data_IF_755433233712
#
_entry.id   IF_755433233712
#
_cell.length_a   1.000
_cell.length_b   1.000
_cell.length_c   1.000
_cell.angle_alpha   90.00
_cell.angle_beta   90.00
_cell.angle_gamma   90.00
#
_symmetry.space_group_name_H-M   'P 1'
#
loop_
_entity.id
_entity.type
_entity.pdbx_description
1 polymer ?
#
# COMPACT_ATOMS: atom_id res chain seq x y z
N UNK A 1 -15.18 -10.12 -18.23
CA UNK A 1 -13.97 -10.71 -18.88
C UNK A 1 -14.39 -12.79 -18.97
N UNK A 2 -14.41 -12.58 -20.48
CA UNK A 2 -14.53 -14.59 -20.47
C UNK A 2 -12.91 -15.15 -20.82
N UNK A 3 -12.66 -16.11 -20.19
CA UNK A 3 -11.19 -16.84 -21.34
C UNK A 3 -10.88 -16.09 -22.12
N UNK A 4 -11.55 -16.18 -23.26
CA UNK A 4 -11.67 -15.79 -24.73
C UNK A 4 -10.98 -14.49 -24.72
N UNK A 5 -11.76 -13.27 -24.31
CA UNK A 5 -11.04 -11.75 -24.04
C UNK A 5 -9.67 -11.88 -23.49
N UNK A 6 -9.09 -13.04 -23.24
CA UNK A 6 -7.88 -12.63 -22.38
C UNK A 6 -6.45 -12.36 -23.49
N UNK A 7 -6.02 -12.77 -24.44
CA UNK A 7 -5.22 -12.28 -25.64
C UNK A 7 -5.35 -11.13 -25.89
N UNK A 8 -6.98 -10.83 -26.20
CA UNK A 8 -7.21 -9.47 -26.42
C UNK A 8 -6.91 -8.07 -25.24
N UNK A 9 -7.49 -8.36 -23.92
CA UNK A 9 -7.13 -7.80 -22.75
C UNK A 9 -5.01 -7.63 -23.00
N UNK A 10 -4.57 -8.18 -23.08
CA UNK A 10 -2.98 -8.50 -23.17
C UNK A 10 -2.13 -8.20 -24.06
N UNK A 11 -3.09 -7.71 -25.30
CA UNK A 11 -2.60 -7.49 -26.41
C UNK A 11 -2.07 -5.93 -26.79
N UNK A 12 -2.51 -5.03 -25.99
CA UNK A 12 -2.23 -3.38 -25.88
C UNK A 12 -1.67 -3.24 -25.06
N UNK A 13 -0.40 -1.94 -25.27
CA UNK A 13 0.81 -2.00 -25.01
C UNK A 13 0.23 -0.26 -24.15
N UNK A 14 0.67 -0.04 -22.44
CA UNK A 14 0.46 0.68 -22.73
C UNK A 14 1.58 1.91 -21.87
N UNK A 15 1.59 3.12 -22.49
CA UNK A 15 2.77 3.66 -23.12
C UNK A 15 3.07 4.56 -21.87
N UNK A 16 1.77 4.80 -20.96
CA UNK A 16 2.10 5.92 -20.06
C UNK A 16 2.85 5.79 -18.78
N UNK A 17 3.42 6.40 -18.17
CA UNK A 17 4.11 6.19 -17.30
C UNK A 17 3.25 5.71 -15.71
N UNK A 18 3.08 4.79 -16.29
CA UNK A 18 1.93 4.11 -15.13
C UNK A 18 3.07 2.49 -15.04
N UNK A 19 2.70 2.33 -13.50
CA UNK A 19 3.26 0.94 -13.79
C UNK A 19 1.69 -0.14 -14.52
N UNK A 20 2.28 -0.79 -14.89
CA UNK A 20 0.72 -1.49 -16.14
C UNK A 20 1.43 -3.05 -15.58
N UNK A 21 -0.03 -4.11 -15.17
CA UNK A 21 0.50 -5.34 -15.63
C UNK A 21 0.59 -5.76 -17.70
N UNK A 22 1.68 -6.42 -17.52
CA UNK A 22 1.94 -7.24 -18.41
C UNK A 22 1.51 -8.61 -18.55
N UNK A 23 1.73 -9.47 -19.36
CA UNK A 23 0.67 -10.93 -19.82
C UNK A 23 1.42 -11.90 -18.86
N UNK A 24 2.91 -11.84 -18.23
CA UNK A 24 3.58 -12.88 -17.56
C UNK A 24 2.70 -12.51 -16.30
N UNK A 25 2.71 -11.04 -15.61
CA UNK A 25 2.46 -10.93 -14.41
C UNK A 25 0.89 -10.97 -14.05
N UNK A 26 -0.12 -11.14 -15.24
CA UNK A 26 -1.40 -11.05 -15.02
C UNK A 26 -1.40 -12.67 -15.07
N UNK A 27 -0.71 -13.36 -15.91
CA UNK A 27 -1.18 -15.08 -15.63
C UNK A 27 -0.67 -15.64 -14.33
N UNK A 28 0.65 -14.83 -13.57
CA UNK A 28 1.14 -14.86 -11.91
C UNK A 28 0.30 -15.02 -11.22
N UNK A 29 0.13 -13.82 -11.22
CA UNK A 29 -1.33 -12.53 -10.06
C UNK A 29 -2.73 -14.02 -10.55
N UNK A 30 -2.72 -14.00 -11.43
CA UNK A 30 -4.48 -14.83 -11.64
C UNK A 30 -4.41 -16.14 -11.40
N UNK A 31 -2.90 -16.98 -11.29
CA UNK A 31 -2.54 -18.21 -11.09
C UNK A 31 -2.63 -18.18 -9.45
N UNK A 32 -2.06 -17.28 -8.61
CA UNK A 32 -2.27 -16.74 -7.42
C UNK A 32 -3.42 -16.57 -6.56
N UNK A 33 -4.72 -16.39 -7.59
CA UNK A 33 -5.85 -15.60 -7.23
C UNK A 33 -6.10 -14.32 -6.49
N UNK A 34 -4.94 -13.74 -7.00
CA UNK A 34 -4.71 -12.13 -6.41
C UNK A 34 -5.81 -10.89 -8.20
N UNK A 35 -5.39 -11.42 -9.24
CA UNK A 35 -6.54 -11.51 -10.07
C UNK A 35 -7.19 -12.31 -10.86
N UNK A 36 -8.99 -12.18 -10.97
CA UNK A 36 -9.61 -13.30 -11.61
C UNK A 36 -10.61 -12.43 -12.88
N UNK A 37 -10.75 -13.23 -13.40
CA UNK A 37 -11.18 -12.73 -14.39
C UNK A 37 -13.42 -11.84 -14.09
N UNK A 38 -13.35 -12.26 -13.33
CA UNK A 38 -14.55 -11.67 -12.53
C UNK A 38 -14.32 -9.88 -11.99
N UNK A 39 -12.88 -9.88 -11.66
CA UNK A 39 -12.53 -8.53 -11.47
C UNK A 39 -11.68 -8.28 -12.33
N UNK A 40 -11.73 -8.22 -13.87
CA UNK A 40 -11.38 -7.80 -14.84
C UNK A 40 -12.40 -7.27 -16.08
N UNK A 41 -12.78 -5.82 -15.81
CA UNK A 41 -13.61 -5.03 -16.62
C UNK A 41 -13.00 -4.52 -17.79
N UNK A 42 -13.82 -4.58 -18.81
CA UNK A 42 -13.41 -3.85 -20.01
C UNK A 42 -15.10 -3.23 -20.58
N UNK A 43 -13.94 -2.35 -21.22
CA UNK A 43 -15.42 -1.21 -22.54
C UNK A 43 -14.99 -1.73 -23.42
N UNK A 44 -16.38 -1.89 -24.52
CA UNK A 44 -16.46 -2.44 -25.59
C UNK A 44 -16.91 -1.68 -26.52
N UNK A 45 -16.81 -1.48 -28.05
CA UNK A 45 -17.43 -1.02 -28.73
C UNK A 45 -16.79 -1.88 -29.94
N UNK A 46 -18.42 -2.29 -30.50
CA UNK A 46 -18.01 -2.79 -32.44
C UNK A 46 -16.76 -3.85 -32.47
N UNK A 47 -16.58 -4.22 -31.36
CA UNK A 47 -15.79 -5.69 -31.14
C UNK A 47 -14.23 -5.20 -30.73
N UNK A 48 -13.83 -4.12 -30.24
CA UNK A 48 -12.97 -3.57 -29.96
C UNK A 48 -13.03 -2.84 -28.58
N UNK A 49 -12.09 -3.26 -27.77
CA UNK A 49 -12.03 -2.71 -26.57
C UNK A 49 -11.08 -1.65 -26.54
N UNK A 50 -12.19 -0.51 -25.58
CA UNK A 50 -11.64 0.85 -25.32
C UNK A 50 -10.87 1.18 -24.16
N UNK A 51 -11.52 0.58 -22.69
CA UNK A 51 -10.78 0.90 -21.36
C UNK A 51 -10.62 -0.67 -21.01
N UNK A 52 -9.69 -0.31 -19.90
CA UNK A 52 -9.46 -2.12 -19.24
C UNK A 52 -9.04 -1.98 -17.72
N UNK A 53 -10.35 -2.27 -16.83
CA UNK A 53 -10.14 -2.28 -15.28
C UNK A 53 -9.34 -3.55 -14.92
N UNK A 54 -8.74 -3.37 -13.73
CA UNK A 54 -8.27 -4.94 -13.62
C UNK A 54 -8.01 -4.34 -11.96
N UNK A 55 -8.21 -5.22 -11.23
CA UNK A 55 -8.51 -5.33 -9.37
C UNK A 55 -8.38 -6.35 -8.91
N UNK A 56 -7.49 -6.02 -8.18
CA UNK A 56 -6.48 -6.96 -7.38
C UNK A 56 -7.21 -7.34 -6.01
N UNK A 57 -6.80 -8.58 -5.06
CA UNK A 57 -7.25 -9.05 -3.91
C UNK A 57 -6.65 -9.89 -3.42
N UNK A 58 -6.23 -10.07 -2.22
CA UNK A 58 -6.06 -11.60 -1.84
C UNK A 58 -6.39 -12.76 -1.79
N UNK A 59 -5.72 -13.91 -2.17
CA UNK A 59 -6.27 -14.89 -2.83
C UNK A 59 -7.74 -15.88 -2.04
N UNK A 60 -8.05 -15.02 -0.78
CA UNK A 60 -8.93 -15.51 0.12
C UNK A 60 -9.99 -14.96 0.21
N UNK A 61 -10.11 -13.49 -0.33
CA UNK A 61 -10.60 -12.17 -0.77
C UNK A 61 -11.89 -12.24 -1.50
N UNK A 62 -12.79 -12.54 -1.17
CA UNK A 62 -14.47 -12.53 -1.55
C UNK A 62 -14.44 -11.41 -2.75
N UNK A 63 -14.06 -10.24 -2.31
CA UNK A 63 -14.47 -8.91 -3.35
C UNK A 63 -12.82 -8.76 -3.23
N UNK A 64 -12.49 -7.79 -4.16
CA UNK A 64 -11.56 -7.11 -4.96
C UNK A 64 -11.07 -5.84 -3.74
N UNK A 65 -9.97 -5.98 -3.29
CA UNK A 65 -9.66 -4.82 -2.00
C UNK A 65 -8.79 -3.78 -3.27
N UNK A 66 -8.59 -3.76 -4.44
CA UNK A 66 -7.70 -1.93 -5.41
C UNK A 66 -8.03 -2.50 -6.72
N UNK A 67 -8.21 -1.18 -7.28
CA UNK A 67 -7.65 -1.46 -8.82
C UNK A 67 -6.57 -0.86 -8.84
N UNK A 68 -5.92 -1.95 -9.13
CA UNK A 68 -4.43 -1.72 -9.83
C UNK A 68 -4.07 -1.55 -11.30
N UNK A 69 -4.81 -1.61 -11.98
CA UNK A 69 -4.56 -1.16 -13.21
C UNK A 69 -5.97 -1.06 -14.06
N UNK A 70 -5.49 0.34 -14.67
CA UNK A 70 -6.35 1.10 -15.40
C UNK A 70 -6.21 1.65 -16.53
N UNK A 71 -6.21 1.83 -17.99
CA UNK A 71 -6.25 2.06 -19.18
C UNK A 71 -7.16 2.24 -19.94
N UNK A 72 -7.15 3.35 -20.74
CA UNK A 72 -7.81 3.81 -21.85
C UNK A 72 -7.01 3.67 -23.34
N UNK A 73 -7.91 3.11 -24.82
CA UNK A 73 -6.91 3.07 -25.82
C UNK A 73 -7.17 4.66 -26.28
N UNK A 74 -5.77 4.88 -26.68
CA UNK A 74 -5.47 5.65 -27.53
C UNK A 74 -5.87 6.59 -28.60
N UNK A 75 -7.34 5.96 -29.01
CA UNK A 75 -7.64 6.64 -29.69
C UNK A 75 -9.49 7.20 -28.52
N UNK A 76 -9.35 7.16 -27.62
CA UNK A 76 -10.88 7.38 -26.83
C UNK A 76 -10.30 9.24 -26.56
N UNK A 77 -11.32 9.34 -26.85
CA UNK A 77 -11.14 11.25 -26.98
C UNK A 77 -11.34 11.96 -25.46
N UNK A 78 -11.92 11.11 -24.33
CA UNK A 78 -12.30 11.34 -23.31
C UNK A 78 -12.26 10.43 -21.86
N UNK A 79 -11.21 10.14 -21.76
CA UNK A 79 -10.57 8.60 -21.40
C UNK A 79 -11.30 8.71 -19.74
N UNK A 80 -10.70 10.27 -19.60
CA UNK A 80 -11.72 9.99 -18.08
C UNK A 80 -13.47 9.67 -17.84
N UNK A 81 -14.25 10.18 -18.98
CA UNK A 81 -15.66 9.96 -19.03
C UNK A 81 -15.43 8.36 -18.87
N UNK A 82 -14.62 8.05 -20.25
CA UNK A 82 -15.08 6.19 -20.83
C UNK A 82 -14.96 5.60 -18.82
N UNK A 83 -13.45 5.95 -18.42
CA UNK A 83 -13.35 4.84 -17.42
C UNK A 83 -14.27 5.24 -16.30
N UNK A 84 -14.35 6.46 -16.08
CA UNK A 84 -15.26 6.69 -14.95
C UNK A 84 -16.71 5.83 -14.92
N UNK A 85 -17.33 5.44 -16.07
CA UNK A 85 -18.47 4.71 -16.53
C UNK A 85 -18.35 3.11 -16.04
N UNK A 86 -17.13 3.06 -16.80
CA UNK A 86 -16.41 1.67 -16.51
C UNK A 86 -16.25 1.31 -15.06
N UNK A 87 -15.67 2.50 -14.02
CA UNK A 87 -15.52 2.02 -12.92
C UNK A 87 -16.72 2.47 -12.03
N UNK A 88 -17.49 3.31 -11.96
CA UNK A 88 -19.28 3.11 -11.49
C UNK A 88 -19.70 1.57 -12.00
N UNK A 89 -19.84 1.16 -13.47
CA UNK A 89 -20.50 -0.26 -13.53
C UNK A 89 -19.63 -0.72 -12.53
N UNK A 90 -18.48 -1.33 -12.49
CA UNK A 90 -17.89 -2.72 -11.38
C UNK A 90 -17.98 -2.42 -10.21
N UNK A 91 -18.04 -1.15 -9.55
CA UNK A 91 -18.14 -0.58 -8.11
C UNK A 91 -19.53 -1.37 -7.69
N UNK A 92 -20.78 -1.06 -8.26
CA UNK A 92 -22.56 -1.17 -8.70
C UNK A 92 -22.27 -2.50 -8.56
N UNK A 93 -21.63 -3.51 -9.30
CA UNK A 93 -21.63 -4.88 -9.54
C UNK A 93 -20.61 -5.42 -8.10
N UNK A 94 -20.11 -5.04 -7.76
CA UNK A 94 -19.04 -5.25 -6.78
C UNK A 94 -20.21 -5.22 -5.38
N UNK A 95 -20.79 -4.09 -5.02
CA UNK A 95 -21.74 -3.55 -4.33
C UNK A 95 -23.16 -4.64 -4.19
N UNK A 96 -23.40 -4.62 -5.15
CA UNK A 96 -24.45 -6.24 -5.34
C UNK A 96 -24.05 -7.35 -5.08
N UNK A 97 -22.82 -7.79 -4.93
CA UNK A 97 -22.12 -8.83 -4.35
C UNK A 97 -22.03 -8.43 -2.86
N UNK A 98 -22.40 -7.76 -2.23
CA UNK A 98 -21.78 -7.61 -0.93
C UNK A 98 -20.63 -7.08 -0.48
N UNK A 99 -19.95 -6.12 -1.65
CA UNK A 99 -18.72 -5.39 -1.08
C UNK A 99 -19.02 -4.22 -0.33
N UNK A 100 -19.22 -3.85 0.60
CA UNK A 100 -19.11 -2.98 1.97
C UNK A 100 -19.17 -1.38 1.04
N UNK A 101 -17.08 -1.48 0.48
CA UNK A 101 -17.03 -0.19 0.13
C UNK A 101 -16.65 -0.40 -1.40
N UNK A 102 -16.56 0.69 -1.92
CA UNK A 102 -15.55 0.58 -3.38
C UNK A 102 -14.33 0.06 -3.06
N UNK A 103 -13.27 -0.51 -3.93
CA UNK A 103 -11.78 -0.97 -3.36
C UNK A 103 -11.21 0.36 -3.53
N UNK A 104 -10.26 0.45 -3.13
CA UNK A 104 -9.49 2.00 -3.71
C UNK A 104 -9.09 1.96 -4.97
N UNK A 105 -8.35 2.74 -5.73
CA UNK A 105 -7.64 2.74 -6.54
C UNK A 105 -5.56 3.29 -6.29
N UNK A 106 -5.34 2.09 -6.89
CA UNK A 106 -3.67 2.74 -6.94
C UNK A 106 -3.39 3.15 -7.98
N UNK A 107 -3.07 3.96 -8.06
CA UNK A 107 -2.21 4.64 -9.61
C UNK A 107 -0.63 4.69 -8.96
N UNK A 108 0.00 3.72 -9.42
CA UNK A 108 1.76 3.53 -9.33
C UNK A 108 2.30 3.94 -10.30
N UNK A 109 3.25 4.96 -9.84
CA UNK A 109 4.26 5.35 -10.73
C UNK A 109 5.65 4.77 -10.20
N UNK A 110 6.07 4.65 -11.69
CA UNK A 110 7.43 4.07 -11.69
C UNK A 110 8.25 5.42 -11.52
N UNK A 111 9.95 5.28 -10.58
CA UNK A 111 10.72 5.88 -10.56
C UNK A 111 11.55 5.81 -11.88
N UNK A 112 11.56 6.32 -13.20
CA UNK A 112 12.00 6.52 -14.22
C UNK A 112 12.04 7.95 -14.70
N UNK A 113 12.58 7.79 -16.20
CA UNK A 113 12.98 9.13 -16.52
C UNK A 113 12.14 9.93 -17.53
N UNK A 114 10.48 9.24 -17.11
CA UNK A 114 9.10 10.23 -17.44
C UNK A 114 9.06 11.31 -16.73
N UNK A 115 8.93 12.24 -17.95
CA UNK A 115 9.08 13.99 -17.50
C UNK A 115 7.89 13.99 -16.58
N UNK A 116 7.39 15.19 -16.07
CA UNK A 116 6.22 15.58 -14.90
C UNK A 116 5.21 15.93 -15.96
N UNK A 117 5.17 16.33 -16.96
CA UNK A 117 3.94 16.90 -17.85
C UNK A 117 3.25 15.85 -18.08
N UNK A 118 3.99 14.46 -18.82
CA UNK A 118 3.44 13.10 -18.77
C UNK A 118 3.11 12.12 -17.53
N UNK A 119 3.85 12.47 -16.22
CA UNK A 119 3.03 12.01 -15.56
C UNK A 119 2.07 12.50 -15.07
N UNK A 120 2.39 13.64 -14.79
CA UNK A 120 1.02 14.70 -14.87
C UNK A 120 -0.61 14.49 -15.43
N UNK A 121 -0.15 14.33 -16.74
CA UNK A 121 -1.39 13.80 -17.35
C UNK A 121 -1.93 12.29 -17.24
N UNK A 122 -1.34 11.56 -17.04
CA UNK A 122 -1.30 10.35 -16.74
C UNK A 122 -1.70 9.83 -15.44
N UNK A 123 -1.65 10.79 -14.60
CA UNK A 123 -2.39 11.09 -13.44
C UNK A 123 -3.83 11.61 -13.71
N UNK A 124 -3.59 12.87 -13.99
CA UNK A 124 -4.87 13.49 -14.13
C UNK A 124 -6.02 12.98 -14.64
N UNK A 125 -5.98 12.41 -16.13
CA UNK A 125 -7.46 11.53 -16.27
C UNK A 125 -7.91 10.76 -15.57
N UNK A 126 -7.04 9.95 -15.06
CA UNK A 126 -6.82 8.57 -13.78
C UNK A 126 -8.43 9.06 -12.54
N UNK A 127 -7.08 10.25 -12.13
CA UNK A 127 -8.04 10.76 -10.72
C UNK A 127 -9.32 11.09 -11.13
N UNK A 128 -9.45 11.85 -12.23
CA UNK A 128 -10.90 12.24 -12.74
C UNK A 128 -11.82 11.54 -13.02
N UNK A 129 -11.62 10.30 -13.35
CA UNK A 129 -11.89 9.41 -13.40
C UNK A 129 -12.80 8.63 -12.13
N UNK A 130 -11.92 8.47 -11.40
CA UNK A 130 -11.59 7.45 -9.89
C UNK A 130 -12.70 8.68 -8.91
N UNK A 131 -12.47 10.08 -9.41
CA UNK A 131 -13.57 11.06 -8.46
C UNK A 131 -14.79 10.96 -8.80
N UNK A 132 -15.30 10.85 -10.32
CA UNK A 132 -16.45 10.58 -10.60
C UNK A 132 -17.23 9.24 -10.55
N UNK A 133 -15.96 8.23 -10.37
CA UNK A 133 -16.73 7.03 -9.73
C UNK A 133 -16.72 6.86 -7.55
N UNK A 134 -16.93 8.32 -7.62
CA UNK A 134 -16.94 8.31 -5.76
C UNK A 134 -15.89 8.37 -5.16
N UNK A 135 -14.19 7.76 -5.53
CA UNK A 135 -13.18 7.78 -4.72
C UNK A 135 -12.70 9.38 -4.66
N UNK A 136 -12.91 10.22 -3.54
CA UNK A 136 -12.75 11.35 -3.90
C UNK A 136 -11.15 11.63 -2.87
N UNK A 137 -11.33 10.93 -1.95
CA UNK A 137 -10.07 11.43 -1.17
C UNK A 137 -8.71 11.14 -1.54
N UNK A 138 -7.60 11.39 -1.80
CA UNK A 138 -6.23 11.50 -2.44
C UNK A 138 -5.29 11.44 -0.96
N UNK A 139 -4.45 10.13 -1.63
CA UNK A 139 -3.46 10.21 -0.19
C UNK A 139 -2.30 9.60 -1.50
N UNK A 140 -1.04 10.50 -1.48
CA UNK A 140 0.29 10.02 -1.98
C UNK A 140 1.24 9.37 -1.09
N UNK A 141 1.85 8.38 -1.25
CA UNK A 141 2.59 7.25 -0.71
C UNK A 141 4.00 7.25 -1.80
N UNK A 142 4.97 7.10 -0.74
CA UNK A 142 6.56 6.37 -0.96
C UNK A 142 6.51 5.58 -0.79
N UNK A 143 6.80 4.30 -1.55
CA UNK A 143 7.33 3.01 -1.70
C UNK A 143 8.61 2.66 -1.64
N UNK A 144 9.22 2.46 -0.95
CA UNK A 144 10.38 2.48 -0.38
C UNK A 144 10.88 1.16 -0.62
N UNK A 145 12.33 0.23 -1.03
CA UNK A 145 12.93 -0.88 -1.22
C UNK A 145 14.27 -0.43 -0.56
N UNK A 146 14.76 -1.37 0.38
CA UNK A 146 15.91 -1.99 0.69
C UNK A 146 16.13 -3.28 -0.10
N UNK A 147 17.70 -3.26 -0.04
CA UNK A 147 18.46 -4.44 -0.55
C UNK A 147 19.58 -4.53 -0.20
N UNK A 148 20.56 -5.93 -0.10
CA UNK A 148 21.79 -5.86 0.85
C UNK A 148 22.96 -4.98 0.62
N UNK A 149 23.27 -4.59 -0.22
CA UNK A 149 23.81 -3.41 -1.09
C UNK A 149 24.05 -2.16 -0.27
N UNK A 150 22.59 -1.87 0.00
CA UNK A 150 22.19 -0.96 0.66
C UNK A 150 23.43 -0.87 2.18
N UNK A 151 23.43 -2.09 2.69
CA UNK A 151 24.11 -2.16 3.94
C UNK A 151 23.11 -2.39 5.04
N UNK A 152 23.24 -3.34 5.82
CA UNK A 152 22.61 -3.49 7.02
C UNK A 152 22.93 -2.74 7.97
N UNK A 153 21.91 -1.61 8.83
CA UNK A 153 22.02 -1.02 10.02
C UNK A 153 22.63 -1.66 11.23
N UNK A 154 24.06 -1.09 11.79
CA UNK A 154 24.44 -1.67 12.84
C UNK A 154 23.25 -1.78 13.96
N UNK A 155 24.14 -2.75 14.96
CA UNK A 155 22.73 -2.66 16.45
C UNK A 155 23.44 -1.70 16.99
N UNK A 156 22.12 -0.81 17.73
CA UNK A 156 21.98 0.37 18.48
C UNK A 156 22.27 -0.08 19.85
N UNK A 157 23.03 0.59 21.12
CA UNK A 157 22.54 0.41 22.57
C UNK A 157 21.56 1.33 22.91
N UNK A 158 20.84 2.31 22.23
CA UNK A 158 20.14 3.11 22.46
C UNK A 158 18.82 2.67 22.63
N UNK A 159 18.79 1.60 22.44
CA UNK A 159 16.81 1.00 22.32
C UNK A 159 17.49 -0.79 22.91
N UNK A 160 16.27 -1.00 23.78
CA UNK A 160 16.57 -2.72 23.97
C UNK A 160 14.87 -3.01 23.50
N UNK A 161 15.40 -4.25 22.62
CA UNK A 161 13.89 -4.68 21.42
C UNK A 161 13.95 -5.87 22.78
N UNK A 162 12.17 -5.92 23.57
CA UNK A 162 11.96 -7.19 23.83
C UNK A 162 10.75 -7.71 22.95
N UNK A 163 10.57 -9.28 23.52
CA UNK A 163 9.46 -9.59 22.62
C UNK A 163 8.42 -9.59 23.74
N UNK A 164 6.97 -9.23 23.20
CA UNK A 164 6.04 -9.11 24.34
C UNK A 164 4.82 -10.18 23.87
N UNK A 165 4.34 -10.83 24.60
CA UNK A 165 3.30 -11.72 24.36
C UNK A 165 1.84 -11.14 23.87
N UNK A 166 1.37 -10.16 24.86
CA UNK A 166 0.39 -9.72 25.53
C UNK A 166 0.33 -8.50 24.32
N UNK A 167 -0.72 -9.04 23.46
CA UNK A 167 -1.38 -7.87 22.76
C UNK A 167 -2.18 -6.38 23.30
N UNK A 168 -2.37 -6.31 24.42
CA UNK A 168 -3.20 -5.41 25.45
C UNK A 168 -1.73 -4.62 25.22
N UNK A 169 -0.67 -5.05 25.19
CA UNK A 169 0.28 -3.98 25.25
C UNK A 169 0.83 -3.54 24.39
N UNK A 170 0.35 -4.04 23.07
CA UNK A 170 0.42 -3.60 21.56
C UNK A 170 -0.71 -2.38 21.06
N UNK A 171 -2.10 -2.69 21.52
CA UNK A 171 -2.96 -2.19 21.55
C UNK A 171 -2.38 -0.99 22.28
N UNK A 172 -2.08 -0.63 23.45
CA UNK A 172 -1.30 0.63 24.37
C UNK A 172 -0.32 1.73 23.70
N UNK A 173 0.62 0.61 23.12
CA UNK A 173 1.67 1.65 22.64
C UNK A 173 1.25 1.71 21.33
N UNK A 174 -0.09 1.59 20.28
CA UNK A 174 -0.22 2.04 19.25
C UNK A 174 -1.24 3.04 19.69
N UNK A 175 -2.21 2.92 20.47
CA UNK A 175 -2.99 4.40 20.83
C UNK A 175 -2.00 5.27 21.29
N UNK A 176 -0.57 4.43 21.93
CA UNK A 176 0.21 6.48 22.36
C UNK A 176 0.88 6.52 21.00
N UNK A 177 1.15 5.92 19.88
CA UNK A 177 1.67 6.39 19.09
C UNK A 177 0.90 7.22 17.84
N UNK A 178 -0.46 6.51 17.94
CA UNK A 178 -1.26 7.80 17.04
C UNK A 178 -1.51 9.08 17.49
N UNK A 179 -1.08 9.40 18.35
CA UNK A 179 -1.31 10.73 18.85
C UNK A 179 -0.35 11.63 18.43
N UNK A 180 -0.58 12.54 17.59
CA UNK A 180 0.39 13.22 16.57
C UNK A 180 1.21 12.97 15.42
N UNK A 181 0.57 11.48 15.05
CA UNK A 181 0.64 10.84 13.85
C UNK A 181 0.80 11.69 12.82
N UNK A 182 1.77 11.12 11.88
CA UNK A 182 1.12 11.74 10.60
C UNK A 182 0.91 11.41 9.33
N UNK A 183 0.25 10.21 9.79
CA UNK A 183 -0.48 8.95 9.08
C UNK A 183 -1.69 8.98 8.93
N UNK A 184 -2.14 9.28 7.26
CA UNK A 184 -3.38 9.85 6.84
C UNK A 184 -4.46 8.45 7.44
N UNK A 185 -3.94 7.23 7.16
CA UNK A 185 -5.58 6.45 7.55
C UNK A 185 -4.99 6.38 9.22
N UNK A 186 -3.99 6.54 10.04
CA UNK A 186 -4.40 6.65 11.45
C UNK A 186 -4.79 7.65 11.97
N UNK A 187 -4.44 9.08 11.26
CA UNK A 187 -5.30 10.36 11.61
C UNK A 187 -6.85 9.92 11.60
N UNK A 188 -7.51 9.33 10.35
CA UNK A 188 -8.79 9.24 9.81
C UNK A 188 -9.25 8.56 10.84
N UNK A 189 -8.89 7.30 11.15
CA UNK A 189 -9.45 6.15 12.08
C UNK A 189 -9.53 6.58 13.19
N UNK A 190 -8.70 7.52 13.98
CA UNK A 190 -8.64 8.29 14.95
C UNK A 190 -10.17 9.39 15.38
N UNK A 191 -10.11 9.97 14.09
CA UNK A 191 -10.91 11.20 13.83
C UNK A 191 -12.62 10.00 14.01
N UNK A 192 -12.53 9.35 12.74
CA UNK A 192 -14.08 8.54 13.11
C UNK A 192 -14.10 7.60 14.79
N UNK A 193 -13.05 7.02 14.94
CA UNK A 193 -14.04 5.93 15.81
C UNK A 193 -13.18 5.97 16.99
N UNK A 194 -12.08 7.18 17.38
CA UNK A 194 -11.09 7.08 18.36
C UNK A 194 -9.74 6.39 18.85
N UNK A 195 -8.71 6.51 19.18
CA UNK A 195 -7.33 6.19 19.79
C UNK A 195 -7.97 4.72 19.69
N UNK A 196 -8.99 3.93 20.94
CA UNK A 196 -8.53 2.63 21.55
C UNK A 196 -8.83 2.01 19.95
N UNK A 197 -10.13 2.41 19.49
CA UNK A 197 -10.71 1.74 19.11
C UNK A 197 -9.51 1.28 17.54
N UNK A 198 -9.20 2.55 17.13
CA UNK A 198 -8.30 2.71 15.90
C UNK A 198 -6.84 2.02 16.25
N UNK A 199 -6.69 1.51 17.45
CA UNK A 199 -5.35 0.55 17.65
C UNK A 199 -5.96 -0.59 17.83
N UNK A 200 -7.15 -1.17 18.22
CA UNK A 200 -7.69 -2.37 18.79
C UNK A 200 -7.76 -3.15 16.56
N UNK A 201 -7.99 -1.81 15.79
CA UNK A 201 -8.40 -2.20 14.40
C UNK A 201 -6.89 -2.44 13.53
N UNK A 202 -5.75 -1.88 14.17
CA UNK A 202 -4.46 -1.43 13.94
C UNK A 202 -3.51 -3.48 14.26
N UNK A 203 -3.98 -3.69 15.20
CA UNK A 203 -3.65 -4.73 15.95
C UNK A 203 -4.30 -6.03 14.92
N UNK A 204 -5.83 -5.64 14.72
CA UNK A 204 -6.45 -7.22 14.16
C UNK A 204 -5.94 -6.92 12.57
N UNK A 205 -6.13 -5.72 12.21
CA UNK A 205 -5.19 -5.96 10.82
C UNK A 205 -3.57 -6.46 10.75
N UNK A 206 -2.49 -6.36 11.41
CA UNK A 206 -1.38 -6.37 11.27
C UNK A 206 -1.53 -8.14 11.87
N UNK A 207 -2.42 -8.60 12.59
CA UNK A 207 -2.18 -9.89 12.84
C UNK A 207 -2.64 -10.91 11.96
N UNK A 208 -3.36 -10.20 10.91
CA UNK A 208 -4.29 -10.75 9.67
C UNK A 208 -3.06 -10.51 8.63
N UNK A 209 -1.96 -9.84 8.90
CA UNK A 209 -0.85 -9.49 7.66
C UNK A 209 -0.09 -11.22 8.03
N UNK A 210 0.81 -11.64 6.72
CA UNK A 210 1.83 -12.60 6.69
C UNK A 210 3.10 -11.99 7.32
N UNK A 211 3.28 -13.57 8.05
CA UNK A 211 4.11 -13.40 9.49
C UNK A 211 3.68 -13.58 10.80
N UNK A 212 4.98 -13.47 11.60
CA UNK A 212 4.38 -14.20 13.20
C UNK A 212 4.59 -13.73 13.46
N UNK A 213 3.80 -13.66 14.82
CA UNK A 213 3.18 -12.42 16.12
C UNK A 213 4.76 -12.33 17.08
N UNK A 214 5.53 -13.33 16.72
CA UNK A 214 6.53 -13.72 17.60
C UNK A 214 7.58 -12.74 17.39
N UNK A 215 7.53 -12.20 16.34
CA UNK A 215 8.59 -11.52 15.59
C UNK A 215 8.87 -9.80 15.81
N UNK A 216 7.34 -9.82 16.58
CA UNK A 216 6.71 -8.39 16.98
C UNK A 216 7.72 -8.17 18.27
N UNK A 217 8.43 -6.67 18.33
CA UNK A 217 8.71 -5.84 19.66
C UNK A 217 8.46 -5.16 20.33
N UNK A 218 8.28 -4.46 21.32
CA UNK A 218 8.53 -3.37 22.01
C UNK A 218 10.29 -2.98 22.44
N UNK A 219 9.87 -1.87 22.14
CA UNK A 219 11.01 -1.11 22.46
C UNK A 219 11.62 0.29 23.32
N UNK A 220 12.64 -0.48 24.34
CA UNK A 220 12.45 0.29 25.36
C UNK A 220 13.90 0.82 25.42
N UNK A 221 14.34 2.28 26.53
CA UNK A 221 15.31 2.94 26.85
C UNK A 221 16.37 2.10 27.50
N UNK A 222 17.58 2.20 27.91
CA UNK A 222 18.04 1.38 29.14
C UNK A 222 17.47 1.60 30.52
N UNK A 223 17.15 2.85 30.45
CA UNK A 223 16.24 3.15 31.95
C UNK A 223 14.93 2.16 31.77
N UNK A 224 14.87 1.63 31.02
CA UNK A 224 13.46 1.17 30.99
C UNK A 224 12.11 1.56 30.37
N UNK A 225 12.08 2.66 30.05
CA UNK A 225 11.07 3.71 29.35
C UNK A 225 10.88 3.10 27.74
N UNK A 226 9.28 2.49 27.99
CA UNK A 226 8.86 2.23 26.74
C UNK A 226 9.09 3.71 25.74
N UNK A 227 9.44 3.44 24.31
CA UNK A 227 10.12 4.38 23.88
C UNK A 227 9.39 3.96 22.22
N UNK A 228 8.95 3.16 21.86
CA UNK A 228 8.03 2.67 20.75
C UNK A 228 7.86 0.52 20.83
N UNK A 229 7.56 0.54 19.13
CA UNK A 229 7.65 -0.57 18.43
C UNK A 229 7.71 -1.14 17.57
N UNK A 230 8.51 -2.47 16.82
CA UNK A 230 8.81 -2.38 15.85
C UNK A 230 7.86 -4.14 15.31
N UNK A 231 7.59 -4.00 13.94
CA UNK A 231 6.69 -5.10 13.60
C UNK A 231 7.31 -5.41 12.17
N UNK A 232 7.88 -6.62 12.18
CA UNK A 232 8.52 -7.19 10.40
C UNK A 232 7.07 -8.06 10.56
N UNK A 233 6.69 -7.39 9.28
CA UNK A 233 5.84 -8.43 8.37
C UNK A 233 6.10 -9.03 6.91
N UNK A 234 5.16 -9.56 6.28
CA UNK A 234 5.54 -10.34 4.96
C UNK A 234 3.90 -9.43 3.82
N UNK A 235 4.20 -9.10 2.60
CA UNK A 235 3.20 -9.16 1.70
C UNK A 235 3.30 -10.43 1.49
N UNK A 236 2.46 -10.65 0.03
CA UNK A 236 2.60 -12.11 -1.32
C UNK A 236 3.88 -11.96 -1.77
N UNK A 237 4.00 -10.73 -1.60
CA UNK A 237 5.52 -10.54 -2.83
C UNK A 237 7.19 -10.26 -1.67
N UNK A 238 6.57 -10.59 -0.50
CA UNK A 238 8.27 -10.82 0.47
C UNK A 238 7.98 -9.91 1.71
N UNK A 239 8.92 -9.60 1.91
CA UNK A 239 9.42 -9.13 3.26
C UNK A 239 9.05 -7.38 3.15
N UNK A 240 8.52 -7.24 4.33
CA UNK A 240 7.99 -5.78 4.47
C UNK A 240 7.97 -4.91 6.14
N UNK A 241 8.24 -3.90 6.16
CA UNK A 241 8.77 -3.11 7.51
C UNK A 241 7.55 -3.58 7.97
N UNK A 242 6.16 -3.25 7.95
CA UNK A 242 5.27 -3.53 8.34
C UNK A 242 4.46 -2.55 9.15
N UNK A 243 4.44 -1.96 10.63
CA UNK A 243 4.33 -1.23 11.35
C UNK A 243 5.79 -0.78 12.51
N UNK A 244 5.69 0.42 12.64
CA UNK A 244 6.49 0.98 13.67
C UNK A 244 6.45 1.91 14.18
N UNK A 245 6.57 2.66 15.25
CA UNK A 245 6.42 4.30 15.90
C UNK A 245 7.21 4.07 16.87
N UNK A 246 7.06 5.50 16.89
CA UNK A 246 7.96 5.83 18.65
C UNK A 246 6.73 6.93 19.06
N UNK A 247 6.48 6.59 20.52
CA UNK A 247 6.00 7.40 21.89
C UNK A 247 6.04 8.99 21.46
N UNK A 248 5.40 9.68 21.61
CA UNK A 248 5.16 11.26 21.20
C UNK A 248 6.37 12.00 22.21
N UNK A 249 6.66 11.21 23.48
CA UNK A 249 7.14 11.97 24.15
C UNK A 249 9.06 11.58 24.37
N UNK A 250 9.44 10.71 23.37
CA UNK A 250 10.24 10.43 22.63
C UNK A 250 11.01 10.94 21.05
N UNK A 251 10.34 11.69 20.31
CA UNK A 251 9.60 11.44 19.06
C UNK A 251 11.17 12.94 18.93
N UNK A 252 11.46 13.19 17.93
CA UNK A 252 12.99 14.20 17.48
C UNK A 252 13.65 13.20 17.89
N UNK A 253 14.01 12.30 18.74
CA UNK A 253 16.08 11.85 18.96
C UNK A 253 16.20 10.81 18.31
N UNK A 254 15.77 10.55 17.21
CA UNK A 254 15.74 9.54 16.16
C UNK A 254 15.96 8.15 16.78
N UNK A 255 14.92 7.70 17.47
CA UNK A 255 14.88 6.71 18.12
C UNK A 255 14.04 5.31 16.78
N UNK A 256 13.25 6.79 15.90
CA UNK A 256 12.92 5.65 14.74
C UNK A 256 13.78 4.77 14.10
N UNK A 257 15.06 5.32 14.15
CA UNK A 257 16.04 4.82 13.21
C UNK A 257 16.00 3.46 13.92
N UNK A 258 17.01 3.64 14.80
CA UNK A 258 17.34 2.35 15.91
C UNK A 258 16.02 1.29 15.74
N UNK A 259 14.43 1.50 15.54
CA UNK A 259 13.53 0.67 15.58
C UNK A 259 13.83 0.15 13.86
N UNK A 260 13.22 1.18 12.80
CA UNK A 260 13.90 0.36 11.91
C UNK A 260 14.78 0.14 11.71
N UNK A 261 16.05 0.19 11.84
CA UNK A 261 17.73 -0.70 11.87
C UNK A 261 16.75 -2.37 12.56
N UNK A 262 16.27 -2.09 13.40
CA UNK A 262 16.10 -3.51 14.04
C UNK A 262 14.72 -4.61 13.27
N UNK A 263 13.74 -3.60 12.43
CA UNK A 263 13.07 -4.87 11.40
C UNK A 263 14.16 -4.78 10.25
N UNK A 264 15.03 -4.27 9.31
CA UNK A 264 15.90 -4.50 8.68
C UNK A 264 16.65 -5.35 9.43
N UNK A 265 17.47 -4.98 10.41
CA UNK A 265 18.78 -6.56 10.38
C UNK A 265 17.90 -8.05 10.61
N UNK A 266 16.05 -8.30 11.39
CA UNK A 266 15.50 -9.17 11.19
C UNK A 266 15.71 -9.74 10.08
N UNK A 267 15.16 -9.07 9.18
CA UNK A 267 14.40 -9.52 8.00
C UNK A 267 15.90 -9.85 6.63
N UNK A 268 17.18 -8.99 7.18
CA UNK A 268 18.30 -9.18 6.51
C UNK A 268 19.27 -10.95 7.17
N UNK A 269 19.00 -10.80 8.68
CA UNK A 269 19.22 -12.23 9.02
C UNK A 269 18.05 -13.57 8.53
N UNK A 270 16.76 -12.86 8.57
CA UNK A 270 16.14 -14.12 7.34
C UNK A 270 16.80 -14.56 6.13
N UNK A 271 17.63 -13.59 5.49
CA UNK A 271 18.23 -14.08 4.42
C UNK A 271 17.61 -12.93 2.45
N UNK A 272 16.46 -12.17 3.45
CA UNK A 272 16.04 -10.82 2.49
C UNK A 272 16.96 -10.40 1.66
N UNK A 273 16.63 -10.74 0.29
CA UNK A 273 16.97 -10.01 -0.62
C UNK A 273 16.27 -8.67 -1.16
N UNK A 274 15.13 -8.31 -0.76
CA UNK A 274 14.65 -6.85 -0.99
C UNK A 274 13.54 -7.01 0.67
N UNK A 275 13.49 -5.62 1.02
CA UNK A 275 12.24 -5.86 2.18
C UNK A 275 11.67 -4.19 1.66
N UNK A 276 10.52 -4.59 1.80
CA UNK A 276 9.51 -3.30 1.35
C UNK A 276 9.48 -2.34 2.11
N UNK A 277 8.94 -1.58 1.76
CA UNK A 277 8.01 -0.39 3.38
C UNK A 277 7.21 1.20 2.26
N UNK A 278 6.37 1.32 3.00
CA UNK A 278 5.46 2.69 2.25
C UNK A 278 5.46 3.31 3.68
N UNK A 279 5.48 5.17 3.47
CA UNK A 279 4.56 5.87 4.18
C UNK A 279 4.52 7.09 3.30
N UNK A 280 3.13 8.03 3.57
CA UNK A 280 2.66 8.99 3.20
C UNK A 280 4.08 9.60 2.93
N UNK A 281 3.82 10.55 1.39
CA UNK A 281 4.73 11.49 0.86
C UNK A 281 4.62 12.79 2.01
N UNK A 282 3.47 13.04 3.17
CA UNK A 282 3.52 14.16 4.13
C UNK A 282 4.13 13.72 5.50
N UNK A 283 4.60 12.25 5.03
CA UNK A 283 5.42 12.25 6.83
C UNK A 283 6.69 12.25 6.18
N UNK A 284 7.09 13.24 5.94
CA UNK A 284 8.70 13.46 5.87
C UNK A 284 9.49 12.85 7.04
N UNK A 285 9.55 13.37 8.13
CA UNK A 285 10.01 12.50 9.35
C UNK A 285 10.23 10.88 8.71
N UNK A 286 9.54 9.99 8.57
CA UNK A 286 9.57 8.84 8.01
C UNK A 286 10.03 8.46 6.75
N UNK A 287 9.82 9.13 6.03
CA UNK A 287 10.29 9.05 4.79
C UNK A 287 12.32 9.61 4.78
N UNK A 288 12.63 10.61 5.96
CA UNK A 288 13.68 10.59 5.77
C UNK A 288 14.77 9.40 6.98
N UNK A 289 14.30 8.66 7.78
CA UNK A 289 14.32 7.78 8.21
C UNK A 289 14.33 6.41 7.55
N UNK A 290 13.76 6.50 6.48
CA UNK A 290 13.66 5.31 5.30
C UNK A 290 15.32 5.33 4.48
N UNK A 291 15.29 6.75 4.39
CA UNK A 291 16.73 7.44 3.12
C UNK A 291 17.84 7.19 4.26
N UNK A 292 17.85 7.52 5.31
CA UNK A 292 19.02 7.06 6.19
C UNK A 292 19.14 5.47 6.68
N UNK A 293 18.16 5.19 6.93
CA UNK A 293 18.03 3.49 6.82
C UNK A 293 18.77 2.48 5.37
N UNK A 294 19.09 3.12 4.43
CA UNK A 294 19.54 2.92 3.20
C UNK A 294 18.12 2.21 2.50
N UNK A 295 17.08 2.54 2.66
CA UNK A 295 16.11 2.45 2.01
C UNK A 295 16.04 3.58 0.53
N UNK A 296 15.51 3.40 -1.00
CA UNK A 296 15.66 4.08 -1.53
C UNK A 296 13.99 4.54 -2.40
N UNK A 297 13.58 5.12 -2.43
CA UNK A 297 12.34 4.97 -3.33
C UNK A 297 11.94 4.72 -4.32
N UNK A 298 11.00 3.10 -4.80
CA UNK A 298 11.14 2.70 -5.96
C UNK A 298 9.89 3.10 -6.94
N UNK A 299 8.75 3.21 -6.22
CA UNK A 299 7.45 4.16 -6.98
C UNK A 299 7.09 5.03 -5.47
N UNK A 300 6.08 5.71 -6.59
CA UNK A 300 4.95 6.50 -5.76
C UNK A 300 3.87 6.19 -6.28
N UNK A 301 3.05 6.28 -4.86
CA UNK A 301 1.36 5.45 -5.21
C UNK A 301 0.76 7.14 -5.39
N UNK A 302 0.12 7.09 -6.13
CA UNK A 302 -1.59 7.89 -5.33
C UNK A 302 -2.28 7.08 -5.09
N UNK A 303 -3.37 6.75 -3.99
CA UNK A 303 -4.28 6.24 -3.47
C UNK A 303 -5.58 7.00 -3.29
N UNK A 304 -6.45 6.86 -3.99
CA UNK A 304 -7.62 7.07 -4.05
C UNK A 304 -8.98 6.34 -3.69
N UNK A 305 -9.54 7.06 -3.04
CA UNK A 305 -10.77 6.13 -2.14
C UNK A 305 -11.96 7.07 -2.18
N UNK A 306 -13.14 6.13 -1.37
CA UNK A 306 -14.31 6.36 -1.08
C UNK A 306 -14.14 7.68 0.49
N UNK A 307 -14.71 8.88 0.22
CA UNK A 307 -14.92 9.41 1.82
C UNK A 307 -15.43 8.75 2.56
N UNK A 308 -14.76 8.85 3.98
CA UNK A 308 -15.39 8.18 5.49
C UNK A 308 -16.76 8.41 5.26
N UNK A 309 -17.56 7.71 5.53
CA UNK A 309 -19.14 7.95 5.28
C UNK A 309 -19.64 8.11 6.92
#
# INVERSE_FOLDING_TARGET
MTETDLDAVLAWDVKEPVLWMDADRYREETAARQFRPEWTWLAEEDGRILARAVWWGRSDSEHPLALDCLSAHPSVADPAALAAGLLTAAHAAFAGRGAAKPPLYNIMLPQDDSDEESRAAAVGWREEAARRAGLSERIERLRFEWAPENGTPEPSDRLVFTAEPDDEAFVEVFRQVSRGSLDAETLAGVAAQGEEETARGDLAFYLSCPGEREWWRLAHTPDGRLAGFAIPSRTPYGPNVGYLGVVPELRGQRYIDDVLGEITRFHAGEGARRITATTDSTNVPMANAFRRGGYRVSEVRVNLTAPAG
#
